data_IF_586775338043
#
_entry.id   IF_586775338043
#
_cell.length_a   1.000
_cell.length_b   1.000
_cell.length_c   1.000
_cell.angle_alpha   90.00
_cell.angle_beta   90.00
_cell.angle_gamma   90.00
#
_symmetry.space_group_name_H-M   'P 1'
#
loop_
_entity.id
_entity.type
_entity.pdbx_description
1 polymer ?
#
# COMPACT_ATOMS: atom_id res chain seq x y z
N UNK A 1 -26.10 8.71 12.52
CA UNK A 1 -24.73 8.43 13.61
C UNK A 1 -24.18 7.00 13.20
N UNK A 2 -23.14 7.38 13.37
CA UNK A 2 -21.96 5.45 13.20
C UNK A 2 -22.66 4.87 14.61
N UNK A 3 -23.01 3.39 14.42
CA UNK A 3 -22.77 2.60 15.93
C UNK A 3 -21.91 3.10 16.53
N UNK A 4 -22.09 3.55 17.95
CA UNK A 4 -21.29 3.40 19.00
C UNK A 4 -21.19 2.04 19.59
N UNK A 5 -19.63 1.66 19.75
CA UNK A 5 -19.30 0.77 19.88
C UNK A 5 -18.93 0.67 21.67
N UNK A 6 -18.52 -0.92 22.41
CA UNK A 6 -18.15 -0.71 23.13
C UNK A 6 -16.51 -0.01 23.40
N UNK A 7 -15.82 -0.31 21.68
CA UNK A 7 -14.38 0.41 21.78
C UNK A 7 -14.42 1.18 21.63
N UNK A 8 -15.42 2.69 21.40
CA UNK A 8 -15.72 3.74 20.60
C UNK A 8 -14.63 4.24 21.39
N UNK A 9 -13.49 5.27 21.15
CA UNK A 9 -13.03 6.40 21.43
C UNK A 9 -13.56 7.22 22.25
N UNK A 10 -14.71 7.70 21.71
CA UNK A 10 -16.16 8.78 22.49
C UNK A 10 -15.85 8.03 23.98
N UNK A 11 -15.71 7.48 24.19
CA UNK A 11 -16.32 7.11 25.79
C UNK A 11 -14.97 7.42 26.66
N UNK A 12 -14.15 7.34 26.02
CA UNK A 12 -13.20 8.38 27.17
C UNK A 12 -13.36 9.61 26.58
N UNK A 13 -13.38 10.62 25.67
CA UNK A 13 -13.93 11.70 25.87
C UNK A 13 -15.40 12.08 26.99
N UNK A 14 -16.40 11.25 26.34
CA UNK A 14 -17.17 11.65 27.54
C UNK A 14 -16.81 11.00 28.97
N UNK A 15 -15.96 10.26 28.78
CA UNK A 15 -15.14 10.05 30.45
C UNK A 15 -14.86 11.50 31.19
N UNK A 16 -14.23 11.90 30.61
CA UNK A 16 -13.26 13.54 30.54
C UNK A 16 -13.86 14.52 30.32
N UNK A 17 -15.44 14.13 30.17
CA UNK A 17 -16.59 15.75 29.96
C UNK A 17 -16.10 16.41 28.64
N UNK A 18 -15.10 16.06 27.92
CA UNK A 18 -14.83 16.50 26.63
C UNK A 18 -15.69 16.96 25.90
N UNK A 19 -16.90 16.23 25.30
CA UNK A 19 -17.73 15.91 24.31
C UNK A 19 -18.88 17.20 24.26
N UNK A 20 -19.18 17.80 23.42
CA UNK A 20 -20.18 18.28 22.87
C UNK A 20 -21.66 18.13 24.21
N UNK A 21 -22.14 18.79 25.15
CA UNK A 21 -23.62 18.45 25.39
C UNK A 21 -24.70 17.30 24.69
N UNK A 22 -25.38 17.85 23.15
CA UNK A 22 -25.53 16.97 21.99
C UNK A 22 -24.95 15.67 22.02
N UNK A 23 -23.81 15.19 22.17
CA UNK A 23 -23.37 13.76 22.25
C UNK A 23 -22.90 13.37 23.65
N UNK A 24 -22.79 13.75 24.28
CA UNK A 24 -22.78 13.27 26.06
C UNK A 24 -24.32 12.95 25.74
N UNK A 25 -25.27 13.19 25.33
CA UNK A 25 -27.00 13.10 25.74
C UNK A 25 -27.12 11.63 24.48
N UNK A 26 -26.56 11.82 23.90
CA UNK A 26 -27.02 10.34 22.96
C UNK A 26 -26.18 8.97 23.71
N UNK A 27 -24.74 9.73 24.27
CA UNK A 27 -24.01 7.78 24.93
C UNK A 27 -24.63 7.43 26.69
N UNK A 28 -24.89 9.27 27.12
CA UNK A 28 -25.87 8.81 27.97
C UNK A 28 -27.09 7.73 28.09
N UNK A 29 -27.15 7.41 26.95
CA UNK A 29 -28.71 6.90 26.32
C UNK A 29 -28.27 5.37 26.22
N UNK A 30 -26.92 5.47 25.69
CA UNK A 30 -26.40 3.96 25.46
C UNK A 30 -25.82 3.27 26.08
N UNK A 31 -24.89 4.24 27.46
CA UNK A 31 -24.68 3.82 28.49
C UNK A 31 -25.77 2.94 29.56
N UNK A 32 -26.57 3.91 29.77
CA UNK A 32 -27.74 3.60 30.39
C UNK A 32 -27.99 2.01 30.21
N UNK A 33 -28.31 1.76 29.21
CA UNK A 33 -28.41 0.18 28.34
C UNK A 33 -27.13 -1.16 28.64
N UNK A 34 -26.43 -0.35 28.53
CA UNK A 34 -25.36 -1.27 28.59
C UNK A 34 -24.11 -1.45 29.96
N UNK A 35 -24.19 -2.68 30.45
CA UNK A 35 -23.76 -2.74 31.39
C UNK A 35 -22.28 -2.42 31.72
N UNK A 36 -21.24 -2.97 30.85
CA UNK A 36 -20.27 -2.93 30.43
C UNK A 36 -19.91 -2.02 29.76
N UNK A 37 -20.28 -1.31 29.34
CA UNK A 37 -19.58 0.61 29.29
C UNK A 37 -20.06 1.47 30.47
N UNK A 38 -20.95 0.75 31.67
CA UNK A 38 -20.96 1.70 32.88
C UNK A 38 -19.85 1.05 33.73
N UNK A 39 -19.28 -0.47 33.96
CA UNK A 39 -18.02 -0.96 34.33
C UNK A 39 -16.93 0.15 33.95
N UNK A 40 -17.00 0.62 32.46
CA UNK A 40 -15.55 0.59 32.30
C UNK A 40 -15.62 2.41 32.57
N UNK A 41 -17.09 2.94 32.54
CA UNK A 41 -17.03 4.26 32.95
C UNK A 41 -16.50 4.44 34.77
N UNK A 42 -16.98 3.28 35.40
CA UNK A 42 -17.16 3.66 36.82
C UNK A 42 -15.44 3.48 37.07
N UNK A 43 -14.71 2.73 36.42
CA UNK A 43 -13.74 2.46 36.40
C UNK A 43 -12.16 3.80 36.28
N UNK A 44 -13.17 3.97 35.07
CA UNK A 44 -12.37 5.96 34.12
C UNK A 44 -12.59 6.31 35.59
N UNK A 45 -14.00 7.20 36.30
CA UNK A 45 -13.51 7.59 37.25
C UNK A 45 -13.11 7.71 38.70
N UNK A 46 -13.46 6.09 39.03
CA UNK A 46 -12.36 5.76 39.89
C UNK A 46 -10.77 5.95 39.82
N UNK A 47 -10.14 5.87 38.81
CA UNK A 47 -8.94 5.98 37.98
C UNK A 47 -8.51 7.65 38.45
N UNK A 48 -9.61 8.57 37.69
CA UNK A 48 -9.84 9.66 37.77
C UNK A 48 -9.36 10.05 39.24
N UNK A 49 -9.80 9.99 39.75
CA UNK A 49 -10.00 10.28 41.28
C UNK A 49 -9.09 9.87 42.33
N UNK A 50 -8.36 8.62 41.63
CA UNK A 50 -7.40 8.11 42.38
C UNK A 50 -6.20 9.21 42.03
N UNK A 51 -5.96 9.45 40.81
CA UNK A 51 -4.76 10.57 40.34
C UNK A 51 -5.31 11.80 40.95
N UNK A 52 -6.44 12.53 41.29
CA UNK A 52 -6.99 13.69 41.79
C UNK A 52 -6.67 13.53 43.35
N UNK A 53 -6.82 12.61 43.87
CA UNK A 53 -6.31 12.04 45.05
C UNK A 53 -5.05 12.24 45.50
N UNK A 54 -4.01 11.48 44.72
CA UNK A 54 -2.35 11.25 44.22
C UNK A 54 -1.81 12.81 43.97
N UNK A 55 -2.60 13.98 43.56
CA UNK A 55 -1.77 15.12 43.26
C UNK A 55 -2.68 16.18 44.03
N UNK A 56 -3.11 15.79 45.48
CA UNK A 56 -3.80 16.65 46.14
C UNK A 56 -3.21 17.62 47.17
N UNK A 57 -2.67 18.42 47.28
CA UNK A 57 -1.84 19.63 47.41
C UNK A 57 -0.29 19.69 46.60
N UNK A 58 0.06 18.86 45.86
CA UNK A 58 0.89 19.17 44.87
C UNK A 58 0.71 20.13 43.81
N UNK A 59 0.92 21.35 44.55
CA UNK A 59 1.39 22.69 43.48
C UNK A 59 2.65 22.18 42.56
N UNK A 60 2.73 21.42 41.55
CA UNK A 60 2.89 21.20 40.50
C UNK A 60 3.30 22.77 40.09
N UNK A 61 4.14 23.94 40.16
CA UNK A 61 4.29 24.58 39.61
C UNK A 61 6.06 24.68 38.34
N UNK A 62 5.30 25.01 37.45
CA UNK A 62 6.30 24.90 36.11
C UNK A 62 7.42 25.76 36.69
N UNK A 63 8.87 24.97 37.26
CA UNK A 63 10.16 26.01 37.58
C UNK A 63 10.14 27.12 35.98
N UNK A 64 11.08 27.60 36.51
CA UNK A 64 11.36 29.08 35.70
C UNK A 64 11.81 28.70 34.13
N UNK A 65 12.86 27.45 34.45
CA UNK A 65 13.23 27.16 33.18
C UNK A 65 12.01 26.17 32.24
N UNK A 66 11.43 25.38 32.83
CA UNK A 66 10.45 25.25 31.77
C UNK A 66 9.69 25.87 31.52
N UNK A 67 9.03 26.94 32.23
CA UNK A 67 8.07 28.48 31.62
C UNK A 67 8.77 28.75 30.69
N UNK A 68 10.51 29.24 30.34
CA UNK A 68 10.84 29.77 29.68
C UNK A 68 11.20 29.03 28.41
N UNK A 69 11.06 27.58 28.47
CA UNK A 69 11.14 26.29 27.05
C UNK A 69 9.58 26.33 26.63
N UNK A 70 8.68 26.31 27.68
CA UNK A 70 7.35 26.97 27.24
C UNK A 70 7.40 27.88 25.78
N UNK A 71 7.75 28.99 26.97
CA UNK A 71 8.02 30.34 26.23
C UNK A 71 8.73 30.88 24.51
N UNK A 72 9.80 29.70 24.42
CA UNK A 72 10.74 29.86 23.57
C UNK A 72 10.10 28.75 22.75
N UNK A 73 9.05 27.93 23.07
CA UNK A 73 8.29 27.20 21.91
C UNK A 73 7.12 27.11 21.39
N UNK A 74 6.68 28.40 22.04
CA UNK A 74 5.45 28.84 21.42
C UNK A 74 5.81 30.63 20.95
N UNK A 75 7.16 30.68 20.76
CA UNK A 75 7.22 31.83 19.84
C UNK A 75 7.38 30.96 18.45
N UNK A 76 6.33 31.45 17.39
CA UNK A 76 6.70 31.28 15.80
C UNK A 76 7.61 31.76 15.43
N UNK A 77 8.64 30.48 15.17
CA UNK A 77 9.72 30.60 14.53
C UNK A 77 9.51 31.08 13.99
N UNK A 78 10.73 32.69 13.75
CA UNK A 78 11.08 33.50 13.01
C UNK A 78 11.01 32.98 11.73
N UNK A 79 10.79 33.86 10.39
CA UNK A 79 10.92 33.18 9.14
C UNK A 79 12.50 32.37 8.56
N UNK A 80 13.02 33.06 9.24
CA UNK A 80 14.88 33.09 9.49
C UNK A 80 15.35 31.66 9.48
N UNK A 81 14.86 30.78 10.77
CA UNK A 81 14.77 29.69 11.31
C UNK A 81 14.00 28.07 10.75
N UNK A 82 12.66 28.87 9.60
CA UNK A 82 12.41 28.02 8.87
C UNK A 82 13.46 27.15 8.35
N UNK A 83 13.99 25.88 8.29
CA UNK A 83 14.21 25.59 7.45
C UNK A 83 13.33 25.35 5.97
N UNK A 84 13.53 26.26 5.49
CA UNK A 84 12.06 26.11 4.07
C UNK A 84 12.66 24.67 3.84
N UNK A 85 11.45 23.87 3.51
CA UNK A 85 11.41 22.76 2.85
C UNK A 85 11.55 23.82 1.42
N UNK A 86 13.07 23.73 0.93
CA UNK A 86 13.13 24.00 -0.48
C UNK A 86 12.83 22.90 -1.46
N UNK A 87 12.14 23.64 -2.10
CA UNK A 87 11.13 22.31 -3.25
C UNK A 87 12.31 21.49 -3.88
N UNK A 88 11.50 20.07 -3.48
CA UNK A 88 12.70 19.27 -3.60
C UNK A 88 12.88 18.47 -5.07
N UNK A 89 13.33 19.93 -5.72
CA UNK A 89 12.92 19.79 -7.59
C UNK A 89 14.29 19.24 -7.52
N UNK A 90 15.24 19.16 -7.34
CA UNK A 90 16.81 18.46 -7.24
C UNK A 90 16.91 17.12 -7.05
N UNK A 91 15.80 16.62 -5.90
CA UNK A 91 16.52 15.78 -5.95
C UNK A 91 15.83 14.28 -7.16
N UNK A 92 14.62 14.87 -8.15
CA UNK A 92 14.17 14.05 -9.24
C UNK A 92 15.13 14.29 -10.03
N UNK A 93 16.20 14.96 -10.48
CA UNK A 93 17.22 14.65 -11.29
C UNK A 93 18.13 13.44 -11.21
N UNK A 94 18.27 12.68 -10.32
CA UNK A 94 18.94 11.62 -9.72
C UNK A 94 18.22 10.28 -10.52
N UNK A 95 16.84 9.96 -9.88
CA UNK A 95 16.23 9.02 -11.15
C UNK A 95 15.59 9.18 -12.19
N UNK A 96 15.78 10.51 -12.56
CA UNK A 96 15.50 11.07 -14.33
C UNK A 96 16.51 10.45 -14.98
N UNK A 97 17.74 10.98 -14.27
CA UNK A 97 19.10 10.40 -15.11
C UNK A 97 19.36 9.14 -15.38
N UNK A 98 18.59 8.32 -14.42
CA UNK A 98 18.95 6.61 -14.22
C UNK A 98 18.32 6.37 -14.97
N UNK A 99 16.65 6.83 -15.28
CA UNK A 99 16.04 6.20 -16.25
C UNK A 99 16.38 6.63 -17.43
N UNK A 100 16.80 7.61 -17.92
CA UNK A 100 17.74 7.82 -19.06
C UNK A 100 18.64 7.26 -19.88
N UNK A 101 19.90 6.66 -18.64
CA UNK A 101 20.52 5.66 -18.99
C UNK A 101 20.09 4.35 -19.49
N UNK A 102 19.22 4.12 -18.59
CA UNK A 102 18.22 2.59 -18.43
C UNK A 102 17.84 2.87 -20.22
N UNK A 103 17.56 3.26 -20.61
CA UNK A 103 16.36 3.78 -21.98
C UNK A 103 17.39 3.58 -22.56
N UNK A 104 18.40 4.12 -22.80
CA UNK A 104 19.64 3.77 -23.92
C UNK A 104 20.48 3.15 -24.06
N UNK A 105 21.05 2.18 -22.93
CA UNK A 105 21.24 1.27 -22.61
C UNK A 105 20.30 -0.13 -23.68
N UNK A 106 19.02 -0.26 -23.29
CA UNK A 106 18.26 -1.20 -23.86
C UNK A 106 18.07 -0.20 -25.41
N UNK A 107 17.77 0.73 -25.62
CA UNK A 107 17.68 1.02 -27.09
C UNK A 107 18.62 0.72 -27.60
N UNK A 108 20.06 0.88 -27.11
CA UNK A 108 21.06 0.37 -27.88
C UNK A 108 21.54 -1.27 -28.23
N UNK A 109 20.60 -2.15 -27.15
CA UNK A 109 20.90 -3.52 -26.99
C UNK A 109 20.37 -4.17 -28.40
N UNK A 110 18.93 -3.38 -28.23
CA UNK A 110 17.68 -3.09 -29.41
C UNK A 110 18.06 -3.21 -30.71
N UNK A 111 18.81 -1.73 -31.01
CA UNK A 111 19.94 -1.87 -31.94
C UNK A 111 20.90 -2.98 -32.78
N UNK A 112 21.67 -3.26 -31.09
CA UNK A 112 22.45 -4.50 -31.92
C UNK A 112 21.73 -5.35 -32.07
N UNK A 113 20.82 -6.07 -31.59
CA UNK A 113 20.25 -7.91 -32.03
C UNK A 113 19.15 -7.28 -33.03
N UNK A 114 19.19 -5.81 -33.91
CA UNK A 114 18.41 -6.01 -35.02
C UNK A 114 19.52 -5.55 -36.58
N UNK A 115 20.74 -5.85 -35.68
CA UNK A 115 21.79 -5.86 -36.68
C UNK A 115 22.56 -7.60 -37.45
N UNK A 116 21.51 -8.09 -35.90
CA UNK A 116 22.17 -9.56 -36.38
C UNK A 116 21.30 -10.19 -37.83
N UNK A 117 21.59 -10.22 -38.92
CA UNK A 117 20.55 -10.65 -39.78
C UNK A 117 20.27 -11.89 -39.51
N UNK A 118 18.90 -12.11 -38.80
CA UNK A 118 18.20 -13.56 -38.78
C UNK A 118 18.14 -13.83 -40.10
N UNK A 119 18.92 -14.36 -40.57
CA UNK A 119 18.58 -15.53 -42.40
C UNK A 119 17.64 -16.37 -41.67
N UNK A 120 16.44 -15.80 -41.90
CA UNK A 120 15.06 -16.70 -41.93
C UNK A 120 14.51 -16.69 -43.04
N UNK A 121 15.02 -17.11 -44.05
CA UNK A 121 14.60 -17.16 -45.54
C UNK A 121 14.68 -18.68 -45.94
N UNK A 122 15.47 -19.43 -46.03
CA UNK A 122 16.38 -20.73 -46.29
C UNK A 122 15.55 -21.72 -45.63
N UNK A 123 15.97 -21.75 -44.08
CA UNK A 123 15.26 -22.89 -43.35
C UNK A 123 14.00 -23.06 -43.27
N UNK A 124 13.08 -22.42 -43.40
CA UNK A 124 11.87 -22.29 -43.16
C UNK A 124 11.25 -22.81 -44.50
N UNK A 125 11.35 -22.41 -45.81
CA UNK A 125 11.26 -22.62 -46.91
C UNK A 125 11.53 -24.34 -47.35
N UNK A 126 12.86 -24.42 -46.74
CA UNK A 126 13.38 -26.27 -46.75
C UNK A 126 12.70 -27.37 -46.18
N UNK A 127 12.16 -26.53 -45.15
CA UNK A 127 11.46 -27.47 -44.00
C UNK A 127 10.39 -27.81 -44.24
N UNK A 128 9.37 -26.39 -45.01
CA UNK A 128 8.11 -26.49 -45.51
C UNK A 128 8.15 -27.70 -46.68
N UNK A 129 9.38 -27.61 -47.99
CA UNK A 129 9.08 -28.34 -49.06
C UNK A 129 9.25 -29.71 -48.45
N UNK A 130 10.17 -30.14 -47.84
CA UNK A 130 10.70 -31.52 -47.20
C UNK A 130 9.47 -32.15 -46.16
N UNK A 131 8.83 -31.53 -45.65
CA UNK A 131 7.56 -32.12 -45.16
C UNK A 131 6.52 -32.44 -46.36
N UNK A 132 6.36 -31.36 -47.07
CA UNK A 132 5.03 -31.50 -47.94
C UNK A 132 5.32 -33.14 -48.92
N UNK A 133 6.43 -33.08 -49.19
CA UNK A 133 7.34 -34.48 -49.98
C UNK A 133 6.91 -35.62 -49.51
N UNK A 134 7.43 -35.28 -48.08
CA UNK A 134 7.03 -36.95 -47.11
C UNK A 134 5.69 -37.13 -47.32
N UNK A 135 5.02 -36.27 -47.17
CA UNK A 135 3.23 -36.42 -46.77
C UNK A 135 2.71 -36.90 -48.30
N UNK A 136 3.19 -36.42 -49.43
CA UNK A 136 2.77 -37.28 -50.63
C UNK A 136 3.04 -38.22 -50.90
N UNK A 137 4.65 -38.62 -50.77
CA UNK A 137 5.29 -40.15 -50.75
C UNK A 137 4.15 -40.91 -50.01
N UNK A 138 3.36 -40.82 -48.34
CA UNK A 138 3.05 -41.52 -47.63
C UNK A 138 1.61 -41.28 -48.61
N UNK A 139 1.48 -40.32 -48.90
CA UNK A 139 -0.15 -40.38 -49.80
C UNK A 139 -0.27 -41.84 -50.82
N UNK A 140 0.74 -41.72 -51.66
CA UNK A 140 0.48 -42.32 -52.85
C UNK A 140 0.53 -44.20 -52.56
N UNK A 141 1.84 -44.15 -51.16
CA UNK A 141 2.20 -45.54 -50.93
C UNK A 141 0.58 -46.24 -50.28
N UNK A 142 -0.25 -45.43 -49.85
CA UNK A 142 -1.59 -45.25 -48.91
C UNK A 142 -2.67 -46.09 -50.44
N UNK A 143 -2.54 -45.44 -51.61
CA UNK A 143 -3.49 -45.07 -52.63
C UNK A 143 -2.99 -46.70 -53.80
N UNK A 144 -1.96 -47.06 -53.77
CA UNK A 144 -1.30 -48.16 -54.23
C UNK A 144 -1.04 -49.20 -53.48
N UNK A 145 -1.52 -49.25 -52.08
CA UNK A 145 -1.06 -50.42 -51.30
C UNK A 145 -2.49 -51.03 -50.57
N UNK A 146 -3.14 -51.77 -50.99
CA UNK A 146 -3.72 -52.76 -50.58
C UNK A 146 -4.46 -53.64 -51.59
N UNK A 147 -4.18 -53.92 -52.73
CA UNK A 147 -5.54 -55.01 -53.32
C UNK A 147 -5.67 -56.42 -52.66
N UNK A 148 -6.49 -56.56 -51.85
CA UNK A 148 -6.95 -57.81 -51.28
C UNK A 148 -6.97 -59.36 -52.15
N UNK A 149 -6.58 -59.67 -51.51
CA UNK A 149 -6.34 -61.51 -51.72
C UNK A 149 -7.50 -61.55 -51.93
N UNK A 150 -8.05 -61.79 -52.82
CA UNK A 150 -9.39 -62.75 -53.13
C UNK A 150 -9.32 -64.33 -52.35
N UNK A 151 -9.61 -64.82 -50.97
CA UNK A 151 -10.20 -66.24 -50.48
C UNK A 151 -11.04 -66.54 -51.34
N UNK A 152 -10.86 -67.64 -52.03
CA UNK A 152 -11.71 -68.36 -52.65
C UNK A 152 -12.06 -69.82 -51.62
N UNK A 153 -13.55 -69.65 -51.71
CA UNK A 153 -14.13 -70.95 -51.14
C UNK A 153 -14.43 -71.70 -52.07
#
# INVERSE_FOLDING_TARGET
MKPINHEDPRWTDFALGELPEHEMAALRRVAANDSAVQAALSETDELAALMREGFRGEVLELGESRREAIRKAGRIPAPETVVSMQPRRRDWLRPAAIAAAAAGLVGCFLWVMQQIPVGEGDSIAASIASGSSDREAVRRQILLGNAPRATRS
#
